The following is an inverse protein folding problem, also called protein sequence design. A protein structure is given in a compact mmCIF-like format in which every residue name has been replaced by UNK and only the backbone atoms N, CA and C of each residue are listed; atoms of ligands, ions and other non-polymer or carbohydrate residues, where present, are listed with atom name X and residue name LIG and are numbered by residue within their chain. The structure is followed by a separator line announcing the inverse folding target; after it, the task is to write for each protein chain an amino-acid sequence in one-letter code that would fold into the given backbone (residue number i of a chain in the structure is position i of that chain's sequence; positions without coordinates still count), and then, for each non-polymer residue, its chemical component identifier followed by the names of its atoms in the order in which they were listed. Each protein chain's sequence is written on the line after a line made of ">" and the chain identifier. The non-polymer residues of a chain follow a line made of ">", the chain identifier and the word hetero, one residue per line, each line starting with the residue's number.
data_IF_110960926064
#
_entry.id   IF_110960926064
#
_cell.length_a   1.000
_cell.length_b   1.000
_cell.length_c   1.000
_cell.angle_alpha   90.00
_cell.angle_beta   90.00
_cell.angle_gamma   90.00
#
_symmetry.space_group_name_H-M   'P 1'
#
loop_
_entity.id
_entity.type
_entity.pdbx_description
1 polymer ?
#
# COMPACT_ATOMS: atom_id res chain seq x y z
N UNK A 1 18.47 -75.16 54.33
CA UNK A 1 18.48 -73.88 55.50
C UNK A 1 18.36 -72.96 54.50
N UNK A 2 17.04 -71.95 54.98
CA UNK A 2 17.20 -70.43 54.35
C UNK A 2 17.83 -69.39 53.64
N UNK A 3 17.41 -68.57 53.31
CA UNK A 3 16.08 -67.86 53.06
C UNK A 3 16.57 -66.90 52.15
N UNK A 4 15.76 -65.70 51.84
CA UNK A 4 15.04 -64.38 51.11
C UNK A 4 15.20 -63.58 49.82
N UNK A 5 14.21 -63.53 49.86
CA UNK A 5 14.10 -63.20 48.29
C UNK A 5 14.31 -61.50 48.00
N UNK A 6 14.10 -61.08 46.87
CA UNK A 6 13.95 -59.75 46.31
C UNK A 6 13.69 -59.61 45.22
N UNK A 7 12.40 -58.97 45.17
CA UNK A 7 11.63 -58.60 43.51
C UNK A 7 12.76 -57.09 42.68
N UNK A 8 12.10 -56.80 41.63
CA UNK A 8 12.16 -55.72 40.59
C UNK A 8 13.11 -54.86 40.64
N UNK A 9 13.92 -54.70 39.88
CA UNK A 9 14.54 -54.14 39.20
C UNK A 9 14.10 -54.02 37.45
N UNK A 10 13.01 -53.32 37.06
CA UNK A 10 12.77 -52.25 36.39
C UNK A 10 12.98 -52.28 34.83
N UNK A 11 11.09 -52.83 34.19
CA UNK A 11 11.15 -52.14 33.16
C UNK A 11 10.57 -50.81 33.13
N UNK A 12 12.09 -50.11 32.60
CA UNK A 12 12.11 -48.55 32.56
C UNK A 12 13.31 -48.38 31.22
N UNK A 13 12.75 -48.73 30.06
CA UNK A 13 13.09 -48.13 29.12
C UNK A 13 11.90 -47.15 28.40
N UNK A 14 11.65 -46.35 29.24
CA UNK A 14 10.22 -45.29 29.00
C UNK A 14 10.87 -44.68 27.73
N UNK A 15 10.32 -45.00 26.81
CA UNK A 15 9.46 -43.75 25.92
C UNK A 15 9.67 -42.54 25.94
N UNK A 16 11.04 -42.50 25.61
CA UNK A 16 11.53 -41.02 25.11
C UNK A 16 11.55 -40.42 23.50
N UNK A 17 10.15 -40.21 22.91
CA UNK A 17 10.03 -40.17 21.87
C UNK A 17 8.18 -39.22 21.78
N UNK A 18 8.36 -38.34 22.71
CA UNK A 18 7.18 -37.41 22.84
C UNK A 18 7.71 -35.72 22.81
N UNK A 19 7.51 -35.36 21.81
CA UNK A 19 7.29 -33.79 21.05
C UNK A 19 8.16 -33.11 20.18
N UNK A 20 8.31 -34.19 19.24
CA UNK A 20 8.66 -33.33 17.91
C UNK A 20 7.49 -32.91 17.78
N UNK A 21 7.05 -31.45 18.20
CA UNK A 21 5.57 -30.61 17.35
C UNK A 21 6.15 -30.39 15.59
N UNK A 22 5.90 -31.39 15.34
CA UNK A 22 6.07 -31.25 13.11
C UNK A 22 5.34 -29.95 13.01
N UNK A 23 6.18 -28.40 13.19
CA UNK A 23 5.39 -27.59 12.97
C UNK A 23 4.90 -28.03 11.54
N UNK A 24 3.76 -27.92 10.99
CA UNK A 24 3.66 -27.92 9.47
C UNK A 24 3.50 -26.25 8.80
N UNK A 25 4.54 -26.45 8.31
CA UNK A 25 4.69 -25.09 7.25
C UNK A 25 3.36 -25.02 6.69
N UNK A 26 2.49 -24.00 7.24
CA UNK A 26 1.31 -23.66 6.46
C UNK A 26 1.66 -23.32 4.98
N UNK A 27 1.08 -23.79 4.14
CA UNK A 27 1.27 -23.50 2.76
C UNK A 27 1.09 -22.55 2.42
N UNK A 28 2.28 -21.49 1.26
CA UNK A 28 1.96 -20.07 1.13
C UNK A 28 0.66 -20.39 0.12
N UNK A 29 -0.10 -19.21 0.40
CA UNK A 29 -1.42 -18.43 -0.41
C UNK A 29 -0.81 -18.10 -1.65
N UNK A 30 0.44 -17.41 -1.73
CA UNK A 30 1.27 -16.99 -3.28
C UNK A 30 2.80 -17.63 -2.80
N UNK A 31 3.26 -17.56 -3.95
CA UNK A 31 4.54 -18.13 -4.46
C UNK A 31 4.88 -17.50 -5.28
N UNK A 32 6.00 -16.67 -5.44
CA UNK A 32 6.13 -16.52 -7.14
C UNK A 32 7.56 -16.08 -7.31
N UNK A 33 8.42 -16.70 -8.18
CA UNK A 33 9.33 -16.46 -8.37
C UNK A 33 9.80 -16.16 -10.00
N UNK A 34 9.03 -16.18 -10.61
CA UNK A 34 8.84 -15.54 -12.29
C UNK A 34 9.51 -16.07 -13.02
N UNK A 35 9.79 -17.60 -12.82
CA UNK A 35 10.57 -18.67 -13.67
C UNK A 35 9.48 -19.23 -14.82
N UNK A 36 8.61 -18.89 -14.36
CA UNK A 36 7.46 -19.56 -15.39
C UNK A 36 7.42 -18.88 -17.01
N UNK A 37 7.91 -17.62 -17.16
CA UNK A 37 8.07 -17.26 -18.41
C UNK A 37 8.50 -15.79 -18.47
N UNK A 38 8.76 -15.08 -19.75
CA UNK A 38 9.40 -13.50 -19.65
C UNK A 38 8.72 -12.25 -19.41
N UNK A 39 7.15 -12.56 -19.54
CA UNK A 39 6.29 -11.61 -19.37
C UNK A 39 5.38 -11.76 -17.33
N UNK A 40 4.99 -11.03 -17.22
CA UNK A 40 4.26 -10.97 -16.29
C UNK A 40 3.41 -11.81 -15.79
N UNK A 41 3.49 -12.77 -15.12
CA UNK A 41 2.69 -13.67 -14.59
C UNK A 41 0.94 -13.06 -15.11
N UNK A 42 0.14 -14.44 -15.25
CA UNK A 42 -1.32 -13.95 -15.39
C UNK A 42 -1.67 -13.07 -14.28
N UNK A 43 -2.83 -12.01 -14.25
CA UNK A 43 -3.21 -11.27 -12.78
C UNK A 43 -2.19 -10.13 -12.07
N UNK A 44 -0.76 -10.09 -12.59
CA UNK A 44 -0.17 -9.37 -12.24
C UNK A 44 -0.04 -8.46 -13.28
N UNK A 45 -0.20 -6.95 -12.75
CA UNK A 45 -0.39 -5.80 -13.81
C UNK A 45 0.49 -4.33 -12.84
N UNK A 46 0.83 -4.14 -14.36
CA UNK A 46 1.41 -2.77 -13.67
C UNK A 46 0.32 -1.69 -13.61
N UNK A 47 0.53 -1.13 -12.65
CA UNK A 47 -0.12 0.35 -12.03
C UNK A 47 0.76 1.74 -12.16
N UNK A 48 0.73 2.82 -12.78
CA UNK A 48 1.22 3.87 -12.85
C UNK A 48 0.80 4.85 -12.68
N UNK A 49 1.04 5.77 -11.80
CA UNK A 49 0.65 7.12 -11.62
C UNK A 49 0.75 8.22 -12.86
N UNK A 50 2.10 8.32 -13.37
CA UNK A 50 1.30 8.97 -15.13
C UNK A 50 1.60 7.51 -15.67
N UNK A 51 1.56 7.77 -16.94
CA UNK A 51 1.50 6.69 -18.30
C UNK A 51 2.91 6.87 -18.69
N UNK A 52 3.00 5.77 -19.59
CA UNK A 52 4.24 5.97 -20.18
C UNK A 52 5.98 5.94 -19.92
N UNK A 53 6.31 6.38 -18.52
CA UNK A 53 7.09 6.99 -17.67
C UNK A 53 8.34 6.21 -17.17
N UNK A 54 7.01 4.91 -16.69
CA UNK A 54 7.61 3.76 -16.02
C UNK A 54 7.42 2.16 -16.60
N UNK A 55 8.18 1.50 -16.72
CA UNK A 55 7.76 -0.41 -17.85
C UNK A 55 7.78 -1.11 -16.62
N UNK A 56 7.31 -2.53 -16.23
CA UNK A 56 7.62 -3.87 -15.96
C UNK A 56 7.51 -4.83 -16.52
N UNK A 57 9.07 -5.71 -16.39
CA UNK A 57 8.67 -6.77 -17.11
C UNK A 57 10.01 -7.70 -16.10
N UNK A 58 9.30 -9.37 -16.73
CA UNK A 58 10.23 -10.48 -15.72
C UNK A 58 11.75 -10.46 -16.58
N UNK A 59 12.45 -9.79 -15.92
CA UNK A 59 14.08 -9.88 -16.13
C UNK A 59 14.58 -10.91 -16.15
N UNK A 60 15.63 -11.71 -16.69
CA UNK A 60 16.62 -12.55 -16.49
C UNK A 60 17.98 -11.92 -16.20
N UNK A 61 18.67 -12.72 -14.99
CA UNK A 61 19.90 -12.23 -14.37
C UNK A 61 19.65 -12.65 -12.92
N UNK A 62 20.73 -11.66 -12.09
CA UNK A 62 21.58 -12.55 -10.67
C UNK A 62 20.13 -12.34 -9.65
N UNK A 63 19.16 -13.20 -9.87
CA UNK A 63 17.73 -13.36 -9.21
C UNK A 63 17.96 -13.65 -7.96
N UNK A 64 16.92 -13.54 -6.65
CA UNK A 64 17.24 -14.24 -5.81
C UNK A 64 17.14 -15.46 -5.25
N UNK A 65 16.45 -16.14 -6.35
CA UNK A 65 15.97 -17.53 -6.82
C UNK A 65 15.66 -17.55 -8.30
N UNK A 66 15.96 -18.64 -8.49
CA UNK A 66 16.25 -19.36 -9.76
C UNK A 66 17.23 -18.20 -10.99
N UNK A 67 17.09 -17.85 -11.75
CA UNK A 67 17.30 -17.29 -13.14
C UNK A 67 16.39 -15.79 -13.23
N UNK A 68 15.45 -15.33 -12.85
CA UNK A 68 14.65 -14.51 -13.33
C UNK A 68 13.91 -13.85 -11.92
N UNK A 69 13.66 -12.23 -12.45
CA UNK A 69 13.30 -11.34 -11.15
C UNK A 69 11.97 -10.41 -12.11
N UNK A 70 11.14 -10.35 -11.21
CA UNK A 70 10.56 -8.66 -11.40
C UNK A 70 11.32 -7.57 -11.28
N UNK A 71 11.48 -6.63 -12.79
CA UNK A 71 12.12 -5.66 -12.59
C UNK A 71 10.72 -4.57 -12.90
N UNK A 72 10.66 -3.16 -12.40
CA UNK A 72 10.44 -2.62 -12.67
C UNK A 72 10.84 -0.94 -12.85
N UNK A 73 11.14 -0.40 -13.85
CA UNK A 73 11.91 0.74 -14.02
C UNK A 73 11.28 2.18 -14.35
N UNK A 74 11.41 3.30 -13.71
CA UNK A 74 11.35 4.33 -14.18
C UNK A 74 11.96 5.68 -14.51
N UNK A 75 11.89 6.31 -15.93
CA UNK A 75 12.81 7.11 -16.33
C UNK A 75 12.58 8.42 -15.74
N UNK A 76 11.78 8.79 -14.92
CA UNK A 76 11.51 9.84 -14.29
C UNK A 76 10.63 9.49 -12.75
N UNK A 77 10.39 10.73 -11.83
CA UNK A 77 9.61 10.40 -10.90
C UNK A 77 8.26 10.19 -10.96
N UNK A 78 7.83 9.13 -10.78
CA UNK A 78 6.41 8.26 -10.68
C UNK A 78 6.04 7.37 -9.43
N UNK A 79 4.38 6.70 -9.26
CA UNK A 79 4.14 6.07 -8.16
C UNK A 79 3.85 4.28 -9.08
N UNK A 80 4.97 3.91 -9.79
CA UNK A 80 5.02 2.74 -10.59
C UNK A 80 5.25 1.42 -9.55
N UNK A 81 4.26 0.03 -9.64
CA UNK A 81 3.69 -0.60 -9.27
C UNK A 81 3.41 -1.90 -9.48
N UNK A 82 3.76 -3.39 -9.43
CA UNK A 82 2.82 -4.44 -10.14
C UNK A 82 2.05 -4.69 -8.74
N UNK A 83 1.15 -5.29 -9.39
CA UNK A 83 -0.09 -5.70 -8.23
C UNK A 83 -0.74 -6.59 -9.00
N UNK A 84 -1.34 -7.53 -7.60
CA UNK A 84 -1.43 -8.92 -7.51
C UNK A 84 -2.31 -9.08 -6.73
N UNK A 85 -3.43 -9.73 -6.43
CA UNK A 85 -4.85 -9.39 -5.95
C UNK A 85 -4.97 -11.48 -5.34
N UNK A 86 -4.94 -11.32 -3.92
CA UNK A 86 -5.19 -12.83 -3.60
C UNK A 86 -6.22 -12.67 -2.95
N UNK A 87 -7.10 -13.96 -2.97
CA UNK A 87 -8.04 -14.20 -1.94
C UNK A 87 -7.76 -14.22 -0.55
N UNK A 88 -8.14 -13.96 0.10
CA UNK A 88 -8.14 -13.89 1.72
C UNK A 88 -9.65 -14.25 2.85
N UNK A 89 -9.04 -14.70 4.21
CA UNK A 89 -10.13 -15.01 4.99
C UNK A 89 -10.13 -13.63 5.78
N UNK A 90 -11.40 -13.43 6.08
CA UNK A 90 -11.39 -12.28 7.06
C UNK A 90 -10.82 -12.46 8.98
N UNK A 91 -10.29 -11.60 9.38
CA UNK A 91 -9.90 -11.81 10.45
C UNK A 91 -8.45 -12.88 10.62
N UNK A 92 -8.03 -12.76 10.01
CA UNK A 92 -6.89 -13.33 10.12
C UNK A 92 -5.13 -12.39 9.70
N UNK A 93 -4.31 -13.24 9.99
CA UNK A 93 -2.91 -12.19 10.34
C UNK A 93 -1.93 -13.32 8.72
N UNK A 94 -1.71 -12.15 7.99
CA UNK A 94 -0.87 -13.03 6.97
C UNK A 94 0.76 -12.11 6.99
N UNK A 95 1.71 -12.92 6.81
CA UNK A 95 3.09 -12.28 6.41
C UNK A 95 3.81 -12.19 4.90
N UNK A 96 3.63 -11.05 4.50
CA UNK A 96 4.37 -10.94 3.47
C UNK A 96 5.42 -10.97 3.00
N UNK A 97 6.47 -11.45 2.52
CA UNK A 97 7.66 -11.68 2.20
C UNK A 97 8.09 -11.46 0.86
N UNK A 98 9.13 -10.80 0.76
CA UNK A 98 9.67 -10.48 -0.62
C UNK A 98 11.23 -10.31 -0.68
N UNK A 99 12.07 -10.56 -1.60
CA UNK A 99 13.39 -10.35 -1.91
C UNK A 99 13.64 -9.11 -2.72
N UNK A 100 13.84 -8.18 -2.56
CA UNK A 100 14.18 -6.31 -2.54
C UNK A 100 15.32 -5.75 -3.14
N UNK A 101 15.80 -5.45 -4.10
CA UNK A 101 16.81 -4.57 -4.74
C UNK A 101 15.97 -3.04 -5.02
N UNK A 102 17.05 -2.01 -5.43
CA UNK A 102 16.81 -0.99 -6.12
C UNK A 102 18.07 -0.16 -6.53
N UNK A 103 18.42 0.72 -7.40
CA UNK A 103 19.42 1.49 -7.94
C UNK A 103 18.71 2.79 -8.52
N UNK A 104 19.64 4.13 -8.26
CA UNK A 104 18.99 5.36 -8.81
C UNK A 104 17.58 5.88 -8.25
N UNK A 105 17.53 5.30 -7.47
CA UNK A 105 16.47 5.94 -6.69
C UNK A 105 16.51 7.83 -5.80
N UNK A 106 15.91 8.87 -5.91
CA UNK A 106 15.75 9.90 -4.82
C UNK A 106 15.76 9.82 -3.93
N UNK A 107 17.23 10.01 -2.76
CA UNK A 107 17.86 9.99 -1.57
C UNK A 107 16.07 9.94 -0.81
N UNK A 108 15.98 11.27 -0.42
CA UNK A 108 14.70 11.50 0.14
C UNK A 108 13.23 11.15 -0.48
N UNK A 109 13.06 9.77 -1.20
CA UNK A 109 11.84 9.53 -0.99
C UNK A 109 12.16 8.17 -0.77
N UNK A 110 10.59 7.56 -0.91
CA UNK A 110 10.81 6.15 -0.88
C UNK A 110 11.23 5.29 -2.24
N UNK A 111 12.34 4.49 -1.86
CA UNK A 111 12.81 3.79 -3.36
C UNK A 111 11.41 2.46 -3.41
N UNK A 112 12.53 1.63 -3.75
CA UNK A 112 11.51 0.13 -3.48
C UNK A 112 10.69 -0.46 -2.18
N UNK A 113 9.38 -0.83 -2.31
CA UNK A 113 9.06 -0.87 -1.23
C UNK A 113 7.85 -2.15 -1.45
N UNK A 114 7.32 -2.98 -0.99
CA UNK A 114 6.12 -3.73 -0.77
C UNK A 114 5.15 -3.21 0.36
N UNK A 115 4.01 -3.70 0.10
CA UNK A 115 2.96 -2.90 0.63
C UNK A 115 1.45 -3.62 0.07
N UNK A 116 0.34 -2.98 0.17
CA UNK A 116 -1.01 -3.25 0.06
C UNK A 116 -1.89 -2.32 -0.66
N UNK A 117 -2.65 -1.85 -2.04
CA UNK A 117 -3.00 -1.09 -2.19
C UNK A 117 -4.29 -0.38 -1.62
N UNK A 118 -4.41 0.62 -1.06
CA UNK A 118 -5.50 1.33 -0.63
C UNK A 118 -4.68 1.87 0.96
N UNK A 119 -4.01 1.09 0.97
CA UNK A 119 -3.16 1.34 2.91
C UNK A 119 -1.65 2.02 1.98
N UNK A 120 -1.58 3.06 3.12
CA UNK A 120 -0.51 4.15 3.37
C UNK A 120 0.88 3.62 3.38
N UNK A 121 0.50 3.05 4.51
CA UNK A 121 1.83 2.44 5.04
C UNK A 121 2.42 1.17 4.07
N UNK A 122 3.61 1.04 4.04
CA UNK A 122 4.66 0.12 3.21
C UNK A 122 5.37 -0.28 4.19
N UNK A 123 6.17 -1.70 3.76
CA UNK A 123 7.44 -2.04 3.88
C UNK A 123 8.47 -1.08 4.18
N UNK A 124 9.75 -1.12 5.10
CA UNK A 124 11.00 -0.23 5.03
C UNK A 124 11.32 -0.19 3.59
N UNK A 125 12.12 1.10 2.85
CA UNK A 125 12.53 0.91 1.69
C UNK A 125 13.94 0.02 1.59
N UNK A 126 14.13 -0.19 0.12
CA UNK A 126 15.54 -0.78 -0.29
C UNK A 126 15.79 0.16 -1.37
N UNK A 127 17.03 0.69 -1.06
CA UNK A 127 17.96 1.80 -2.19
C UNK A 127 19.43 0.77 -2.36
N UNK A 128 19.48 -0.52 -2.07
CA UNK A 128 21.00 -0.93 -2.41
C UNK A 128 20.10 -2.39 -3.68
N UNK A 129 21.56 -2.12 -4.63
CA UNK A 129 21.33 -3.20 -6.12
C UNK A 129 22.49 -4.55 -5.38
N UNK A 130 23.38 -4.19 -4.60
CA UNK A 130 24.50 -5.31 -4.17
C UNK A 130 24.13 -6.53 -3.44
N UNK A 131 23.27 -6.58 -2.90
CA UNK A 131 22.61 -7.70 -2.02
C UNK A 131 21.19 -7.32 -2.25
N UNK A 132 20.54 -8.59 -2.41
CA UNK A 132 19.43 -8.90 -2.18
C UNK A 132 18.74 -8.59 -0.37
N UNK A 133 17.64 -7.98 0.04
CA UNK A 133 17.68 -7.60 1.15
C UNK A 133 15.46 -8.25 1.28
N UNK A 134 15.53 -8.81 2.34
CA UNK A 134 14.52 -9.39 2.82
C UNK A 134 13.64 -8.30 3.41
N UNK A 135 12.48 -7.96 2.90
CA UNK A 135 11.34 -7.36 3.13
C UNK A 135 10.01 -7.97 3.39
N UNK A 136 9.57 -8.02 4.88
CA UNK A 136 8.67 -8.50 5.89
C UNK A 136 7.60 -7.44 6.05
N UNK A 137 6.36 -7.83 5.93
CA UNK A 137 4.95 -6.98 6.30
C UNK A 137 4.09 -7.79 6.78
N UNK A 138 3.38 -7.30 8.12
CA UNK A 138 2.71 -8.28 8.36
C UNK A 138 1.12 -7.57 8.34
N UNK A 139 0.32 -8.66 7.68
CA UNK A 139 -0.72 -7.79 7.49
C UNK A 139 -1.91 -8.01 7.91
N UNK A 140 -2.72 -7.39 8.94
CA UNK A 140 -4.65 -8.02 9.25
C UNK A 140 -5.59 -8.22 8.53
N UNK A 141 -5.97 -8.71 7.85
CA UNK A 141 -7.45 -8.96 6.71
C UNK A 141 -8.63 -8.10 7.45
N UNK A 142 -8.81 -8.00 8.93
CA UNK A 142 -10.04 -7.72 9.29
C UNK A 142 -11.29 -8.12 8.74
N UNK A 143 -12.32 -7.40 8.12
CA UNK A 143 -13.49 -7.95 7.50
C UNK A 143 -12.56 -7.79 5.64
N UNK A 144 -11.93 -8.00 5.07
CA UNK A 144 -11.31 -7.99 4.05
C UNK A 144 -11.68 -9.58 3.38
N UNK A 145 -12.14 -9.83 2.54
CA UNK A 145 -12.15 -11.42 1.67
C UNK A 145 -10.99 -11.38 0.47
N UNK A 146 -10.27 -10.24 0.17
CA UNK A 146 -9.01 -9.98 -0.70
C UNK A 146 -8.43 -9.01 -0.36
N UNK A 147 -7.28 -8.89 -0.69
CA UNK A 147 -6.00 -8.29 -0.48
C UNK A 147 -5.21 -8.10 -2.41
N UNK A 148 -4.86 -6.61 -2.36
CA UNK A 148 -4.25 -6.27 -3.70
C UNK A 148 -2.42 -6.07 -3.25
N UNK A 149 -1.70 -7.02 -3.38
CA UNK A 149 -0.09 -6.60 -2.89
C UNK A 149 0.29 -6.20 -3.93
N UNK A 150 1.08 -4.71 -3.33
CA UNK A 150 1.98 -3.76 -3.96
C UNK A 150 3.24 -4.31 -4.13
N UNK A 151 4.02 -4.55 -5.00
CA UNK A 151 5.14 -4.37 -5.25
C UNK A 151 5.79 -3.27 -6.15
N UNK A 152 6.43 -1.76 -5.35
CA UNK A 152 6.34 -0.58 -5.92
C UNK A 152 7.92 0.13 -6.01
N UNK A 153 8.07 0.62 -6.80
CA UNK A 153 9.40 1.93 -7.25
C UNK A 153 8.54 2.93 -6.88
N UNK A 154 8.70 3.73 -6.15
CA UNK A 154 7.99 4.86 -4.75
C UNK A 154 6.55 4.45 -4.39
N UNK A 155 5.87 5.61 -4.10
CA UNK A 155 4.38 4.95 -2.79
C UNK A 155 3.64 6.00 -3.38
N UNK A 156 2.53 5.94 -2.22
CA UNK A 156 1.72 6.89 -2.46
C UNK A 156 2.55 8.75 -1.78
N UNK A 157 2.27 10.07 -2.44
CA UNK A 157 3.15 11.10 -2.13
C UNK A 157 4.76 10.68 -2.09
N UNK A 158 5.17 10.17 -2.51
CA UNK A 158 6.77 9.42 -2.77
C UNK A 158 6.93 8.95 -4.27
N UNK A 159 6.52 10.09 -5.15
CA UNK A 159 7.34 9.11 -6.27
C UNK A 159 8.31 9.15 -6.40
N UNK A 160 9.35 8.10 -7.19
CA UNK A 160 10.42 7.74 -7.73
C UNK A 160 11.01 7.49 -8.68
N UNK A 161 12.04 7.54 -9.12
CA UNK A 161 12.47 6.78 -10.55
C UNK A 161 13.75 5.72 -10.16
N UNK A 162 14.42 5.77 -11.57
CA UNK A 162 15.22 4.34 -11.43
C UNK A 162 15.09 3.00 -11.40
N UNK A 163 15.79 1.77 -11.07
CA UNK A 163 15.42 0.78 -11.00
C UNK A 163 14.62 -0.04 -9.50
N UNK A 164 13.87 -0.66 -9.77
CA UNK A 164 13.38 -1.45 -8.47
C UNK A 164 13.73 -3.31 -9.13
N UNK A 165 13.74 -4.18 -8.50
CA UNK A 165 13.71 -5.62 -8.39
C UNK A 165 13.21 -6.31 -7.55
N UNK A 166 11.64 -7.23 -7.91
CA UNK A 166 11.37 -8.13 -6.25
C UNK A 166 11.84 -9.25 -7.36
N UNK A 167 11.59 -10.59 -5.52
CA UNK A 167 12.10 -11.83 -6.19
C UNK A 167 11.57 -12.87 -5.12
N UNK A 168 11.55 -13.96 -4.96
CA UNK A 168 11.03 -14.45 -4.06
C UNK A 168 9.85 -14.55 -2.72
N UNK A 169 8.59 -14.19 -3.99
CA UNK A 169 7.46 -13.49 -3.39
C UNK A 169 7.03 -14.38 -2.93
N UNK A 170 6.45 -14.57 -1.61
CA UNK A 170 5.33 -15.21 -0.81
C UNK A 170 4.59 -14.80 0.63
N UNK A 171 3.41 -15.17 0.60
CA UNK A 171 2.20 -14.61 0.98
C UNK A 171 1.43 -15.67 1.89
N UNK A 172 1.59 -15.49 3.31
CA UNK A 172 1.70 -17.15 4.31
C UNK A 172 0.79 -16.50 5.05
N UNK A 173 -0.42 -17.14 5.58
CA UNK A 173 -1.09 -16.79 6.93
C UNK A 173 -0.39 -17.55 7.97
N UNK A 174 -0.41 -16.98 8.79
CA UNK A 174 0.29 -16.72 10.08
C UNK A 174 -0.46 -16.65 11.08
N UNK A 175 -0.35 -17.82 12.46
CA UNK A 175 -0.89 -17.39 13.72
C UNK A 175 -0.25 -16.29 14.77
N UNK A 176 0.53 -15.94 14.24
CA UNK A 176 0.84 -14.41 15.34
C UNK A 176 1.46 -13.61 14.90
N UNK A 177 1.99 -12.24 14.86
CA UNK A 177 2.99 -11.22 15.36
C UNK A 177 3.98 -11.36 15.87
N UNK A 178 5.11 -10.92 15.60
CA UNK A 178 6.28 -11.18 16.50
C UNK A 178 6.71 -9.53 17.28
N UNK A 179 6.74 -9.93 18.67
CA UNK A 179 6.89 -8.24 19.37
C UNK A 179 8.17 -7.42 18.24
N UNK A 180 7.04 -6.39 17.92
CA UNK A 180 7.84 -4.95 17.58
C UNK A 180 8.27 -5.29 15.91
N UNK A 181 7.55 -6.25 15.41
CA UNK A 181 7.43 -6.76 13.70
C UNK A 181 6.07 -5.20 13.22
N UNK A 182 6.56 -4.71 12.19
CA UNK A 182 5.97 -3.61 11.60
C UNK A 182 4.22 -4.63 11.34
N UNK A 183 4.12 -3.65 11.33
CA UNK A 183 2.10 -4.27 11.35
C UNK A 183 1.18 -3.38 10.29
N UNK A 184 0.08 -3.89 9.18
CA UNK A 184 -0.28 -2.92 8.48
C UNK A 184 -1.83 -3.36 9.04
N UNK A 185 -2.85 -3.05 9.05
CA UNK A 185 -4.79 -3.66 8.93
C UNK A 185 -4.92 -2.81 7.96
N UNK A 186 -5.84 -3.32 7.54
CA UNK A 186 -6.43 -3.55 6.19
C UNK A 186 -7.57 -2.79 6.47
N UNK A 187 -8.17 -1.40 5.74
CA UNK A 187 -9.27 -0.70 6.11
C UNK A 187 -10.73 -1.50 6.39
N UNK A 188 -11.35 -1.76 7.49
CA UNK A 188 -12.64 -2.21 7.24
C UNK A 188 -13.78 -1.41 6.37
N UNK A 189 -14.35 -2.68 5.60
CA UNK A 189 -15.16 -1.88 5.10
C UNK A 189 -16.35 -1.23 6.26
N UNK A 190 -16.88 0.04 5.76
CA UNK A 190 -17.90 0.95 6.42
C UNK A 190 -18.84 0.20 7.10
N UNK A 191 -18.76 -0.17 8.04
CA UNK A 191 -20.38 -0.46 8.74
C UNK A 191 -21.23 1.16 8.07
N UNK A 192 -22.24 0.67 7.73
CA UNK A 192 -23.06 2.14 7.19
C UNK A 192 -23.40 2.35 8.19
N UNK A 193 -23.18 3.69 9.61
CA UNK A 193 -23.52 4.09 10.61
C UNK A 193 -24.65 4.67 9.95
N UNK A 194 -25.83 3.45 9.93
CA UNK A 194 -27.29 3.98 10.34
C UNK A 194 -27.46 5.40 11.30
N UNK A 195 -27.29 6.10 11.07
CA UNK A 195 -27.16 7.11 12.27
C UNK A 195 -28.90 7.10 12.24
N UNK A 196 -29.19 6.70 13.36
CA UNK A 196 -30.17 6.76 14.00
C UNK A 196 -30.87 8.01 14.31
N UNK A 197 -31.69 8.51 13.15
CA UNK A 197 -32.53 9.73 12.91
C UNK A 197 -33.52 9.55 14.45
N UNK A 198 -33.53 9.46 15.38
CA UNK A 198 -34.48 10.08 16.67
C UNK A 198 -33.93 11.10 17.60
N UNK A 199 -33.89 12.44 16.48
CA UNK A 199 -34.38 13.41 16.93
C UNK A 199 -35.53 13.89 15.70
N UNK A 200 -36.36 14.19 16.38
CA UNK A 200 -37.96 14.99 15.67
C UNK A 200 -37.37 16.19 14.67
N UNK A 201 -37.20 16.41 13.56
CA UNK A 201 -36.88 17.77 13.04
C UNK A 201 -37.49 18.72 13.91
N UNK A 202 -37.26 19.88 14.23
CA UNK A 202 -37.67 21.24 14.02
C UNK A 202 -38.74 21.58 12.95
N UNK A 203 -39.87 21.39 12.72
CA UNK A 203 -40.77 21.91 11.81
C UNK A 203 -39.93 23.37 11.37
N UNK A 204 -39.57 23.31 9.94
CA UNK A 204 -39.30 24.57 9.41
C UNK A 204 -39.65 24.20 7.73
N UNK A 205 -41.36 24.41 8.35
CA UNK A 205 -42.51 24.51 7.26
C UNK A 205 -42.19 25.75 6.39
N UNK A 206 -41.85 25.70 5.29
CA UNK A 206 -42.08 26.67 3.87
C UNK A 206 -40.56 27.86 3.77
N UNK A 207 -40.23 27.22 2.01
CA UNK A 207 -39.57 28.06 0.77
C UNK A 207 -39.78 29.32 1.26
N UNK A 208 -38.88 29.74 1.03
CA UNK A 208 -38.86 31.44 0.76
C UNK A 208 -37.58 32.50 0.47
N UNK A 209 -37.26 32.71 -0.83
CA UNK A 209 -36.39 33.59 -1.52
C UNK A 209 -34.61 33.65 -0.79
N UNK A 210 -33.67 33.53 -1.76
CA UNK A 210 -32.31 33.89 -1.67
C UNK A 210 -32.36 35.43 -1.32
N UNK A 211 -31.67 35.11 -0.04
CA UNK A 211 -31.29 36.79 1.29
C UNK A 211 -30.55 37.56 0.18
N UNK A 212 -31.34 39.00 0.74
CA UNK A 212 -30.42 39.89 -0.53
C UNK A 212 -29.22 40.55 -0.28
N UNK A 213 -28.63 40.39 0.60
CA UNK A 213 -26.77 40.59 1.13
C UNK A 213 -25.79 40.22 -0.16
N UNK A 214 -25.86 39.58 -1.22
CA UNK A 214 -25.25 38.38 -2.41
C UNK A 214 -25.72 39.55 -3.26
N UNK A 215 -26.69 39.85 -3.13
CA UNK A 215 -26.83 41.07 -4.87
C UNK A 215 -26.09 42.58 -4.52
N UNK A 216 -26.42 42.75 -3.11
CA UNK A 216 -25.70 44.26 -2.43
C UNK A 216 -23.91 44.42 -2.56
N UNK A 217 -23.77 42.57 -2.45
CA UNK A 217 -22.49 42.68 -2.43
C UNK A 217 -21.82 42.90 -4.15
N UNK A 218 -21.94 42.32 -5.10
CA UNK A 218 -22.49 41.96 -6.48
C UNK A 218 -22.78 43.48 -6.63
N UNK A 219 -23.58 44.14 -6.69
CA UNK A 219 -23.10 45.65 -7.23
C UNK A 219 -22.39 46.97 -6.78
N UNK A 220 -22.13 46.55 -5.51
CA UNK A 220 -21.06 47.64 -5.19
C UNK A 220 -19.44 47.60 -5.86
N UNK A 221 -19.54 46.02 -6.01
CA UNK A 221 -18.24 45.71 -6.80
C UNK A 221 -18.15 46.41 -8.43
N UNK A 222 -19.44 46.32 -8.58
CA UNK A 222 -19.56 46.66 -10.47
C UNK A 222 -19.45 48.09 -10.56
N UNK A 223 -20.26 49.18 -9.37
CA UNK A 223 -19.95 50.29 -8.85
C UNK A 223 -18.54 50.89 -8.81
N UNK A 224 -17.80 50.09 -8.18
CA UNK A 224 -16.61 50.85 -7.81
C UNK A 224 -15.48 50.75 -9.20
N UNK A 225 -16.12 48.89 -10.28
CA UNK A 225 -15.01 49.17 -11.55
C UNK A 225 -15.52 50.41 -12.28
N UNK A 226 -16.42 51.08 -12.31
CA UNK A 226 -17.26 51.86 -13.15
C UNK A 226 -16.32 53.25 -12.99
N UNK A 227 -16.53 53.65 -11.67
CA UNK A 227 -15.88 55.03 -10.97
C UNK A 227 -14.30 55.02 -11.74
N UNK A 228 -13.57 53.50 -11.38
CA UNK A 228 -12.21 53.96 -11.77
C UNK A 228 -12.20 53.79 -13.00
N UNK A 229 -13.40 53.33 -14.08
CA UNK A 229 -12.96 53.49 -15.63
C UNK A 229 -13.66 54.86 -16.17
N UNK A 230 -14.43 55.26 -15.25
CA UNK A 230 -14.82 56.70 -15.72
C UNK A 230 -13.70 57.66 -15.65
N UNK A 231 -12.93 57.38 -14.31
CA UNK A 231 -11.89 58.67 -14.02
C UNK A 231 -11.12 58.35 -15.26
N UNK A 232 -10.26 57.35 -15.21
CA UNK A 232 -9.31 57.07 -16.07
C UNK A 232 -9.68 57.82 -18.11
N UNK A 233 -11.04 57.40 -18.35
CA UNK A 233 -11.64 58.10 -19.39
C UNK A 233 -11.24 59.61 -19.70
N UNK A 234 -11.66 60.12 -18.58
CA UNK A 234 -11.94 61.73 -18.21
C UNK A 234 -10.62 62.26 -18.24
N UNK A 235 -9.44 61.32 -17.49
CA UNK A 235 -7.90 62.18 -17.13
C UNK A 235 -7.83 62.05 -18.95
N UNK A 236 -8.06 60.65 -19.69
CA UNK A 236 -7.29 60.37 -21.20
C UNK A 236 -7.77 61.91 -22.02
N UNK A 237 -8.81 62.10 -21.88
CA UNK A 237 -9.45 63.16 -22.52
C UNK A 237 -9.41 64.73 -21.86
N UNK A 238 -9.05 64.72 -20.99
CA UNK A 238 -8.14 65.58 -20.50
C UNK A 238 -6.56 66.00 -21.13
N UNK A 239 -6.17 64.93 -21.45
CA UNK A 239 -4.34 64.70 -22.02
C UNK A 239 -5.11 65.03 -23.68
N UNK A 240 -5.98 64.84 -24.36
CA UNK A 240 -5.54 65.19 -25.55
C UNK A 240 -6.33 66.23 -26.13
N UNK A 241 -6.57 67.10 -25.60
CA UNK A 241 -6.97 68.26 -25.51
C UNK A 241 -6.19 69.66 -25.15
N UNK A 242 -4.49 69.13 -25.34
CA UNK A 242 -3.57 70.23 -25.48
C UNK A 242 -2.26 69.46 -26.28
N UNK A 243 -2.54 69.30 -27.64
CA UNK A 243 -2.06 69.03 -28.50
C UNK A 243 -2.44 69.12 -29.53
#
# INVERSE_FOLDING_TARGET
>A
MNQISRPLLLAMVLLVCSGLSWSQATQPLLSESFEAGQSLPNGWTLQTWQPDVSRAEVQAGAAADGQQMLHINSSKPNHARVNYTVPVQANQIYLLQAKVKARGANADKLAAVIGVEGVYDASETVRDDQQWQLRELYIKSNDAESMTLLFGLGHFGNENQGDAWFDAISLTQVDAIPAGAKVIELPRKQAEQTQQANAAPPSLAESGKATPWLTVIGAALVLSVLIVAGAFALARRHQGANQ
#
